data_IF_505650572542
#
_entry.id   IF_505650572542
#
_cell.length_a   1.000
_cell.length_b   1.000
_cell.length_c   1.000
_cell.angle_alpha   90.00
_cell.angle_beta   90.00
_cell.angle_gamma   90.00
#
_symmetry.space_group_name_H-M   'P 1'
#
loop_
_entity.id
_entity.type
_entity.pdbx_description
1 polymer ?
#
# COMPACT_ATOMS: atom_id res chain seq x y z
N UNK A 1 -0.25 -12.27 8.37
CA UNK A 1 -0.42 -10.65 8.50
C UNK A 1 0.95 -10.14 7.93
N UNK A 2 2.15 -10.62 8.01
CA UNK A 2 3.57 -10.31 7.28
C UNK A 2 3.31 -10.39 5.80
N UNK A 3 2.67 -11.69 5.50
CA UNK A 3 2.14 -11.92 3.82
C UNK A 3 1.51 -10.59 3.33
N UNK A 4 0.57 -9.83 4.09
CA UNK A 4 0.30 -8.88 3.74
C UNK A 4 1.20 -7.39 3.41
N UNK A 5 1.84 -7.48 4.58
CA UNK A 5 2.76 -6.70 4.51
C UNK A 5 3.90 -6.71 3.48
N UNK A 6 4.38 -7.99 3.62
CA UNK A 6 5.34 -7.67 2.27
C UNK A 6 5.00 -7.53 1.01
N UNK A 7 3.60 -8.20 0.55
CA UNK A 7 2.95 -8.09 -0.56
C UNK A 7 2.42 -6.86 -1.09
N UNK A 8 2.12 -5.54 -0.45
CA UNK A 8 1.66 -4.68 -0.65
C UNK A 8 2.46 -3.42 -0.22
N UNK A 9 3.81 -4.09 0.67
CA UNK A 9 4.59 -2.73 0.73
C UNK A 9 5.58 -2.57 -0.14
N UNK A 10 5.69 -3.66 -1.63
CA UNK A 10 6.31 -4.03 -2.45
C UNK A 10 7.84 -4.55 -1.80
N UNK A 11 8.06 -5.17 -0.89
CA UNK A 11 9.36 -5.89 -0.40
C UNK A 11 10.09 -6.88 -1.15
N UNK A 12 11.02 -6.06 -1.88
CA UNK A 12 11.95 -7.40 -2.37
C UNK A 12 12.97 -8.02 -1.50
N UNK A 13 13.23 -7.46 -0.15
CA UNK A 13 14.54 -7.61 0.77
C UNK A 13 13.90 -7.55 1.49
N UNK A 14 14.71 -8.66 2.84
CA UNK A 14 13.91 -8.82 4.27
C UNK A 14 14.63 -7.70 4.77
N UNK A 15 15.17 -6.58 4.99
CA UNK A 15 15.39 -5.87 5.62
C UNK A 15 14.67 -4.35 5.60
N UNK A 16 13.85 -4.41 4.50
CA UNK A 16 12.61 -3.74 3.99
C UNK A 16 11.83 -3.65 4.84
N UNK A 17 11.08 -4.76 5.13
CA UNK A 17 10.55 -5.97 5.96
C UNK A 17 10.77 -5.55 7.28
N UNK A 18 11.85 -6.11 7.53
CA UNK A 18 12.26 -5.26 9.27
C UNK A 18 11.77 -4.19 9.29
N UNK A 19 11.93 -3.15 8.47
CA UNK A 19 11.82 -1.43 8.53
C UNK A 19 10.40 -1.37 9.13
N UNK A 20 9.30 -1.76 8.80
CA UNK A 20 7.97 -2.05 9.02
C UNK A 20 7.57 -3.00 10.32
N UNK A 21 8.29 -3.76 10.73
CA UNK A 21 7.97 -4.82 11.50
C UNK A 21 8.57 -3.88 12.88
N UNK A 22 9.60 -2.85 12.65
CA UNK A 22 10.18 -2.21 13.68
C UNK A 22 9.62 -1.04 14.33
N UNK A 23 8.57 -0.24 13.18
CA UNK A 23 7.76 0.57 13.42
C UNK A 23 6.26 0.46 14.39
N UNK A 24 5.93 -0.88 14.33
CA UNK A 24 5.05 -1.88 14.99
C UNK A 24 5.84 -2.00 16.56
N UNK A 25 6.70 -2.94 16.28
CA UNK A 25 7.74 -3.47 17.66
C UNK A 25 8.95 -2.67 17.44
N UNK A 26 9.14 -1.81 18.09
CA UNK A 26 10.75 -0.73 18.07
C UNK A 26 11.78 -1.95 18.84
N UNK A 27 11.48 -2.79 19.83
CA UNK A 27 11.93 -3.47 20.60
C UNK A 27 12.79 -4.54 19.95
N UNK A 28 11.95 -5.28 18.94
CA UNK A 28 11.89 -6.40 17.74
C UNK A 28 13.21 -6.32 17.10
N UNK A 29 13.97 -7.21 16.88
CA UNK A 29 15.10 -7.78 15.89
C UNK A 29 15.33 -8.73 15.50
N UNK A 30 15.75 -9.10 14.36
CA UNK A 30 16.62 -10.20 13.88
C UNK A 30 17.02 -11.33 15.05
N UNK A 31 18.00 -10.63 15.78
CA UNK A 31 18.79 -11.67 16.62
C UNK A 31 17.60 -11.78 17.79
N UNK A 32 17.17 -11.21 18.30
CA UNK A 32 15.91 -11.43 19.91
C UNK A 32 14.89 -11.87 18.89
N UNK A 33 14.82 -12.08 17.78
CA UNK A 33 13.50 -12.61 17.19
C UNK A 33 13.65 -13.64 15.97
N UNK A 34 14.00 -14.55 15.85
CA UNK A 34 14.39 -15.57 14.92
C UNK A 34 13.70 -16.23 14.06
N UNK A 35 12.50 -16.55 14.93
CA UNK A 35 11.57 -16.95 14.19
C UNK A 35 10.64 -16.14 13.09
N UNK A 36 10.58 -15.15 13.78
CA UNK A 36 9.88 -13.58 13.03
C UNK A 36 11.03 -13.52 11.74
N UNK A 37 12.07 -13.45 12.20
CA UNK A 37 13.06 -13.01 10.57
C UNK A 37 12.87 -14.50 10.17
N UNK A 38 13.26 -15.84 10.26
CA UNK A 38 12.82 -16.97 9.42
C UNK A 38 11.10 -16.63 8.42
N UNK A 39 10.39 -16.07 8.80
CA UNK A 39 8.82 -15.68 8.81
C UNK A 39 8.65 -14.55 7.84
N UNK A 40 9.40 -13.90 8.00
CA UNK A 40 9.64 -12.37 7.07
C UNK A 40 10.48 -12.99 5.79
N UNK A 41 11.80 -14.00 5.90
CA UNK A 41 12.23 -14.09 4.88
C UNK A 41 11.10 -14.94 3.93
N UNK A 42 10.63 -15.72 4.21
CA UNK A 42 9.55 -16.45 3.32
C UNK A 42 8.57 -15.64 2.85
N UNK A 43 7.81 -14.63 3.81
CA UNK A 43 7.40 -13.99 3.33
C UNK A 43 8.14 -12.87 1.79
N UNK A 44 8.88 -13.03 1.79
CA UNK A 44 9.61 -11.51 0.87
C UNK A 44 9.80 -12.85 -0.18
N UNK A 45 10.04 -14.10 -0.41
CA UNK A 45 10.54 -15.15 -1.01
C UNK A 45 9.31 -15.51 -1.61
N UNK A 46 7.75 -15.49 -0.95
CA UNK A 46 6.46 -15.66 -1.56
C UNK A 46 6.08 -14.55 -2.43
N UNK A 47 6.38 -13.14 -1.97
CA UNK A 47 5.94 -11.86 -2.42
C UNK A 47 6.81 -11.97 -3.95
N UNK A 48 8.40 -12.31 -4.08
CA UNK A 48 8.82 -12.48 -5.56
C UNK A 48 8.70 -13.31 -6.24
N UNK A 49 8.46 -14.76 -5.75
CA UNK A 49 8.33 -15.37 -6.54
C UNK A 49 6.57 -15.87 -7.21
N UNK A 50 5.55 -15.57 -6.11
CA UNK A 50 4.71 -15.67 -6.66
C UNK A 50 3.29 -14.51 -7.07
N UNK A 51 3.93 -13.23 -6.24
CA UNK A 51 2.84 -12.51 -5.99
C UNK A 51 3.38 -10.79 -7.52
N UNK A 52 4.53 -10.46 -7.29
CA UNK A 52 5.26 -10.15 -8.16
C UNK A 52 5.37 -10.32 -9.67
N UNK A 53 5.01 -11.39 -9.75
CA UNK A 53 5.34 -11.66 -11.35
C UNK A 53 4.10 -11.37 -12.03
N UNK A 54 3.00 -11.31 -11.07
CA UNK A 54 1.48 -11.29 -11.32
C UNK A 54 1.36 -10.02 -11.47
N UNK A 55 2.11 -9.16 -11.11
CA UNK A 55 1.27 -7.27 -10.84
C UNK A 55 1.45 -6.73 -12.41
N UNK A 56 0.02 -6.52 -13.02
CA UNK A 56 -0.02 -5.77 -13.84
C UNK A 56 -0.63 -4.37 -13.79
N UNK A 57 0.50 -3.70 -13.90
CA UNK A 57 -0.08 -2.00 -13.34
C UNK A 57 -0.82 -1.42 -15.06
N UNK A 58 -1.53 -0.02 -14.24
CA UNK A 58 -2.01 0.49 -15.63
C UNK A 58 -2.24 2.31 -15.60
N UNK A 59 -2.07 3.04 -16.11
CA UNK A 59 -1.69 4.34 -16.20
C UNK A 59 -3.64 4.56 -15.64
N UNK A 60 -4.01 5.66 -14.48
CA UNK A 60 -4.78 6.42 -13.99
C UNK A 60 -5.35 6.72 -15.52
N UNK A 61 -6.90 6.90 -15.42
CA UNK A 61 -7.72 7.91 -15.94
C UNK A 61 -7.51 9.06 -15.98
N UNK A 62 -7.98 10.79 -16.48
CA UNK A 62 -8.05 11.49 -15.86
C UNK A 62 -8.83 11.60 -14.28
N UNK A 63 -9.96 10.85 -14.38
CA UNK A 63 -11.20 10.98 -13.03
C UNK A 63 -10.39 10.17 -11.87
N UNK A 64 -9.38 9.02 -12.01
CA UNK A 64 -8.82 8.76 -11.40
C UNK A 64 -7.37 9.30 -10.45
N UNK A 65 -7.07 9.93 -11.96
CA UNK A 65 -5.73 10.97 -11.55
C UNK A 65 -6.03 11.85 -10.63
N UNK A 66 -7.40 12.67 -11.08
CA UNK A 66 -7.86 13.53 -10.18
C UNK A 66 -8.22 13.25 -8.63
N UNK A 67 -8.70 11.98 -8.14
CA UNK A 67 -8.91 11.63 -7.09
C UNK A 67 -8.12 10.83 -6.54
N UNK A 68 -6.94 10.19 -7.26
CA UNK A 68 -5.48 10.08 -6.46
C UNK A 68 -4.82 11.19 -5.96
N UNK A 69 -4.92 12.15 -6.53
CA UNK A 69 -4.50 14.17 -6.14
C UNK A 69 -5.07 14.33 -5.06
N UNK A 70 -6.39 14.51 -5.01
CA UNK A 70 -7.05 14.54 -4.14
C UNK A 70 -6.59 13.35 -2.48
N UNK A 71 -6.80 12.41 -2.47
CA UNK A 71 -6.52 11.23 -2.05
C UNK A 71 -4.79 11.86 -1.29
N UNK A 72 -3.94 12.01 -1.86
CA UNK A 72 -2.28 12.19 -1.94
C UNK A 72 -2.48 13.48 -1.18
N UNK A 73 -3.29 14.39 -1.28
CA UNK A 73 -3.01 15.76 -0.73
C UNK A 73 -3.59 15.40 0.98
N UNK A 74 -5.16 14.89 1.36
CA UNK A 74 -5.46 15.21 2.45
C UNK A 74 -4.98 13.66 3.32
N UNK A 75 -3.73 13.07 2.62
CA UNK A 75 -3.13 12.26 3.46
C UNK A 75 -1.66 13.01 3.93
N UNK A 76 -1.36 14.02 2.83
CA UNK A 76 -0.13 14.86 3.48
C UNK A 76 -0.72 15.85 4.47
N UNK A 77 -1.88 16.28 4.37
CA UNK A 77 -2.18 17.11 5.76
C UNK A 77 -2.93 16.36 6.57
N UNK A 78 -2.98 15.30 6.52
CA UNK A 78 -3.08 14.28 7.69
C UNK A 78 -2.77 14.39 9.20
N UNK A 79 -3.49 14.68 10.47
CA UNK A 79 -3.02 15.05 11.54
C UNK A 79 -3.78 13.83 12.13
N UNK A 80 -5.04 13.38 12.08
CA UNK A 80 -5.76 12.20 12.77
C UNK A 80 -5.23 10.90 13.55
N UNK A 81 -5.95 10.02 13.73
CA UNK A 81 -5.60 8.83 14.39
C UNK A 81 -5.12 8.19 13.44
N UNK A 82 -3.77 7.38 13.34
CA UNK A 82 -3.30 6.10 12.14
C UNK A 82 -3.76 4.81 12.26
N UNK A 83 -5.03 5.00 12.54
CA UNK A 83 -5.84 3.41 12.53
C UNK A 83 -6.98 3.37 11.44
N UNK A 84 -6.94 2.13 11.22
CA UNK A 84 -7.50 1.50 10.06
C UNK A 84 -9.11 2.45 9.54
N UNK A 85 -9.61 2.74 10.38
CA UNK A 85 -11.41 3.11 10.22
C UNK A 85 -11.43 4.27 9.95
N UNK A 86 -10.02 5.21 10.75
CA UNK A 86 -10.14 7.10 10.31
C UNK A 86 -9.47 7.15 8.52
N UNK A 87 -8.67 6.04 8.47
CA UNK A 87 -7.88 6.43 7.29
C UNK A 87 -8.51 5.54 6.01
N UNK A 88 -9.45 4.70 6.64
CA UNK A 88 -10.71 4.19 5.20
C UNK A 88 -11.22 5.26 4.75
N UNK A 89 -11.98 5.85 6.14
CA UNK A 89 -13.06 7.49 6.28
C UNK A 89 -12.77 8.11 4.91
N UNK A 90 -11.40 8.50 4.86
CA UNK A 90 -10.24 9.46 4.03
C UNK A 90 -10.69 8.89 2.84
N UNK A 91 -9.67 7.64 2.51
CA UNK A 91 -10.03 7.16 1.20
C UNK A 91 -11.42 7.23 1.02
N UNK A 92 -12.54 6.74 1.21
CA UNK A 92 -13.86 6.77 0.56
C UNK A 92 -14.53 8.06 0.74
N UNK A 93 -14.28 9.11 1.05
CA UNK A 93 -14.36 10.18 1.08
C UNK A 93 -14.16 10.93 -0.41
N UNK A 94 -12.88 10.27 -0.64
CA UNK A 94 -11.96 11.28 -2.20
C UNK A 94 -12.87 10.61 -2.93
N UNK A 95 -13.40 8.63 -3.33
CA UNK A 95 -14.10 8.32 -4.30
C UNK A 95 -15.76 8.58 -4.05
N UNK A 96 -16.32 8.84 -2.80
CA UNK A 96 -17.53 8.78 -2.61
C UNK A 96 -18.63 9.54 -4.05
N UNK A 97 -18.65 10.63 -4.29
CA UNK A 97 -18.83 11.45 -5.05
C UNK A 97 -18.69 11.55 -6.15
N UNK A 98 -16.88 10.82 -6.69
CA UNK A 98 -16.65 10.38 -8.11
C UNK A 98 -16.65 9.39 -8.65
N UNK A 99 -16.95 8.42 -8.13
CA UNK A 99 -17.14 7.13 -9.00
C UNK A 99 -18.62 6.30 -8.17
N UNK A 100 -19.42 6.15 -9.28
CA UNK A 100 -21.13 4.87 -9.19
C UNK A 100 -20.45 3.83 -10.61
N UNK A 101 -20.48 3.08 -9.99
CA UNK A 101 -20.15 2.38 -8.24
C UNK A 101 -19.17 2.41 -7.43
N UNK A 102 -18.58 2.71 -6.27
CA UNK A 102 -17.88 3.39 -5.61
C UNK A 102 -16.61 1.94 -6.07
N UNK A 103 -16.92 0.62 -6.13
CA UNK A 103 -15.95 -0.64 -5.86
C UNK A 103 -15.23 -0.10 -7.01
N UNK A 104 -15.17 0.67 -8.02
CA UNK A 104 -14.49 1.28 -8.97
C UNK A 104 -13.31 2.06 -8.36
N UNK A 105 -13.56 2.77 -7.67
CA UNK A 105 -12.73 3.64 -7.28
C UNK A 105 -11.71 2.79 -6.46
N UNK A 106 -11.96 1.70 -5.69
CA UNK A 106 -11.24 0.85 -4.88
C UNK A 106 -10.38 0.34 -6.11
N UNK A 107 -10.89 -0.04 -6.99
CA UNK A 107 -10.56 -1.11 -7.82
C UNK A 107 -9.01 -0.20 -8.55
N UNK A 108 -9.45 1.01 -9.00
CA UNK A 108 -9.19 1.86 -9.56
C UNK A 108 -7.31 2.08 -8.67
N UNK A 109 -7.60 2.33 -7.21
CA UNK A 109 -6.65 2.23 -6.47
C UNK A 109 -5.10 0.90 -6.45
N UNK A 110 -6.09 -0.13 -6.70
CA UNK A 110 -4.77 -1.25 -6.69
C UNK A 110 -4.70 -1.50 -7.93
N UNK A 111 -5.36 -0.88 -9.01
CA UNK A 111 -4.72 -1.57 -10.43
C UNK A 111 -3.30 -0.31 -10.77
N UNK A 112 -3.96 0.82 -10.35
CA UNK A 112 -2.99 1.76 -10.68
C UNK A 112 -1.65 1.88 -9.32
N UNK A 113 -1.98 2.24 -8.49
CA UNK A 113 -1.07 1.57 -7.23
C UNK A 113 -0.22 0.39 -6.87
N UNK A 114 -0.81 -0.68 -6.93
CA UNK A 114 -0.22 -2.02 -6.43
C UNK A 114 -0.44 -3.04 -7.64
N UNK A 115 -0.65 -2.99 -8.96
CA UNK A 115 -0.75 -3.64 -9.77
C UNK A 115 -1.98 -4.69 -9.43
N UNK A 116 -2.75 -5.18 -9.00
CA UNK A 116 -3.55 -6.00 -8.80
C UNK A 116 -5.20 -5.37 -8.75
N UNK A 117 -5.88 -6.50 -8.92
CA UNK A 117 -7.82 -5.96 -9.73
C UNK A 117 -7.95 -5.70 -7.88
N UNK A 118 -7.54 -6.43 -7.34
CA UNK A 118 -7.95 -6.02 -5.71
C UNK A 118 -6.98 -6.35 -4.47
N UNK A 119 -7.21 -5.70 -3.29
CA UNK A 119 -6.66 -6.07 -2.32
C UNK A 119 -7.28 -6.02 -1.05
N UNK A 120 -6.56 -6.08 0.35
CA UNK A 120 -7.23 -5.57 1.42
C UNK A 120 -7.57 -4.43 2.20
N UNK A 121 -8.00 -4.36 2.79
CA UNK A 121 -8.94 -2.66 2.84
C UNK A 121 -7.95 -1.52 3.12
N UNK A 122 -8.10 -0.75 2.85
CA UNK A 122 -6.64 0.23 2.30
C UNK A 122 -6.48 1.07 3.18
N UNK A 123 -7.64 1.74 3.89
CA UNK A 123 -6.95 2.47 5.20
C UNK A 123 -6.20 0.98 6.45
N UNK A 124 -6.43 -0.23 6.54
CA UNK A 124 -5.73 -1.39 6.92
C UNK A 124 -3.84 -1.18 6.73
N UNK A 125 -4.38 -0.76 5.05
CA UNK A 125 -2.65 -1.01 4.30
C UNK A 125 -2.24 0.20 4.77
N UNK A 126 -3.21 2.08 5.02
CA UNK A 126 -2.10 2.75 4.84
C UNK A 126 -1.67 2.93 6.06
N UNK A 127 -2.31 2.41 6.91
CA UNK A 127 -2.23 2.21 8.45
C UNK A 127 -0.72 1.62 9.10
N UNK A 128 -0.06 0.33 7.91
CA UNK A 128 0.70 -0.17 8.14
C UNK A 128 2.19 -0.07 7.43
N UNK A 129 1.47 0.66 5.79
CA UNK A 129 2.78 1.22 5.01
C UNK A 129 2.99 2.54 5.65
N UNK A 130 2.59 3.15 6.09
CA UNK A 130 2.76 4.76 6.67
C UNK A 130 2.07 5.59 5.22
N UNK A 131 1.52 6.65 5.92
CA UNK A 131 0.74 8.06 5.37
C UNK A 131 1.47 8.69 4.23
N UNK A 132 2.52 9.20 4.72
CA UNK A 132 3.98 9.34 3.62
C UNK A 132 4.27 8.73 2.78
N UNK A 133 4.40 7.64 2.75
CA UNK A 133 4.78 6.22 2.03
C UNK A 133 3.62 6.41 1.10
N UNK A 134 2.79 6.09 1.90
CA UNK A 134 1.23 5.84 0.78
C UNK A 134 1.00 7.29 -0.10
N UNK A 135 1.35 8.39 0.12
CA UNK A 135 1.24 9.24 -0.45
C UNK A 135 2.08 9.42 -1.61
N UNK A 136 3.56 9.03 -1.02
CA UNK A 136 5.02 8.88 -2.30
C UNK A 136 4.39 7.97 -3.42
N UNK A 137 4.28 6.55 -2.81
CA UNK A 137 3.51 5.45 -3.96
C UNK A 137 2.52 6.13 -4.79
N UNK A 138 1.49 7.19 -4.43
CA UNK A 138 0.61 7.61 -5.49
C UNK A 138 1.13 8.46 -5.95
N UNK A 139 2.29 9.38 -5.94
CA UNK A 139 3.24 10.34 -6.61
C UNK A 139 3.77 9.41 -7.28
N UNK A 140 4.68 8.66 -7.30
CA UNK A 140 5.02 7.48 -8.64
C UNK A 140 4.26 7.01 -9.16
N UNK A 141 3.30 6.60 -8.75
CA UNK A 141 1.86 6.02 -10.18
C UNK A 141 1.70 6.90 -10.69
N UNK A 142 1.33 8.12 -10.19
CA UNK A 142 0.95 9.45 -11.12
C UNK A 142 1.83 9.92 -12.08
N UNK A 143 3.29 9.83 -12.00
CA UNK A 143 4.47 9.63 -12.76
C UNK A 143 4.63 8.81 -13.35
N UNK A 144 4.18 7.89 -13.68
CA UNK A 144 4.08 6.34 -14.43
C UNK A 144 5.52 5.63 -14.13
N UNK A 145 5.82 5.83 -12.86
CA UNK A 145 6.98 5.12 -12.64
C UNK A 145 6.56 3.41 -12.83
N UNK A 146 5.54 3.00 -12.66
CA UNK A 146 5.08 1.36 -12.69
C UNK A 146 4.90 1.10 -13.79
N UNK A 147 4.86 1.65 -15.13
CA UNK A 147 4.49 1.38 -16.37
C UNK A 147 5.66 0.82 -17.16
N UNK A 148 6.58 0.49 -16.88
CA UNK A 148 8.15 0.61 -17.61
C UNK A 148 8.61 -0.88 -17.11
N UNK A 149 7.92 -2.02 -16.65
CA UNK A 149 8.76 -3.12 -16.24
C UNK A 149 8.04 -4.28 -17.11
#
# INVERSE_FOLDING_TARGET
MLLNLASVANVEEKDQLWGFIQRYAPKASAATHPGLDQAAEFAVRYYNDFVKPAKVYRAPSDLEREALNDLRNQLLAYDGPLEDEALQSLVFACGRERFDPLRDWFKAIYEVLLGASQGPRFGGFIALYGVAETAALIEAALAGDFLNH
#
